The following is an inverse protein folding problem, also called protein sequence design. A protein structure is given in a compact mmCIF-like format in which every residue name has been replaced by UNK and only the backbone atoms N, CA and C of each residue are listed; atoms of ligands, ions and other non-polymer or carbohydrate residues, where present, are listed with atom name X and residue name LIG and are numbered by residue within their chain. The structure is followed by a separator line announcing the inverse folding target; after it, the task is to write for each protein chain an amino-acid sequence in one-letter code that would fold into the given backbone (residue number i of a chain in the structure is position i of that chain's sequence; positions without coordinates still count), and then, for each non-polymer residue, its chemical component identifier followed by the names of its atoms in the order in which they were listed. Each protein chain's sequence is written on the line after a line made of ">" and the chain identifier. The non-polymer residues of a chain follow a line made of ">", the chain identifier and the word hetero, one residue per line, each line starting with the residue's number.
data_IF_253869066974
#
_entry.id   IF_253869066974
#
_cell.length_a   1.000
_cell.length_b   1.000
_cell.length_c   1.000
_cell.angle_alpha   90.00
_cell.angle_beta   90.00
_cell.angle_gamma   90.00
#
_symmetry.space_group_name_H-M   'P 1'
#
loop_
_entity.id
_entity.type
_entity.pdbx_description
1 polymer ?
#
# COMPACT_ATOMS: atom_id res chain seq x y z
N UNK A 1 36.52 30.16 -33.96
CA UNK A 1 35.92 28.74 -34.32
C UNK A 1 35.74 27.61 -33.15
N UNK A 2 36.99 27.34 -33.04
CA UNK A 2 37.38 26.21 -32.01
C UNK A 2 36.11 25.98 -30.71
N UNK A 3 35.62 27.26 -30.62
CA UNK A 3 35.65 27.40 -28.99
C UNK A 3 34.17 26.61 -28.62
N UNK A 4 33.17 27.16 -30.00
CA UNK A 4 31.98 26.63 -29.87
C UNK A 4 31.80 25.02 -29.55
N UNK A 5 32.61 24.11 -30.88
CA UNK A 5 32.68 23.06 -30.79
C UNK A 5 32.98 22.07 -29.63
N UNK A 6 33.78 22.56 -28.86
CA UNK A 6 33.82 21.75 -27.14
C UNK A 6 32.96 22.05 -26.72
N UNK A 7 32.10 23.81 -26.29
CA UNK A 7 31.38 23.88 -25.71
C UNK A 7 30.10 23.25 -25.88
N UNK A 8 29.75 22.75 -27.17
CA UNK A 8 28.94 22.03 -28.08
C UNK A 8 28.64 20.51 -27.58
N UNK A 9 30.03 19.80 -27.48
CA UNK A 9 30.54 18.39 -27.06
C UNK A 9 30.73 18.38 -25.48
N UNK A 10 30.62 19.48 -24.87
CA UNK A 10 29.95 18.77 -23.48
C UNK A 10 29.17 19.38 -22.81
N UNK A 11 27.97 20.24 -23.56
CA UNK A 11 26.54 20.59 -23.37
C UNK A 11 26.40 18.99 -23.71
N UNK A 12 26.49 18.71 -25.24
CA UNK A 12 25.96 16.87 -25.76
C UNK A 12 26.60 15.64 -23.96
N UNK A 13 27.87 15.97 -24.22
CA UNK A 13 28.02 14.82 -22.74
C UNK A 13 27.30 15.18 -21.47
N UNK A 14 26.75 15.94 -21.21
CA UNK A 14 26.33 16.54 -20.13
C UNK A 14 24.27 15.83 -20.43
N UNK A 15 24.15 16.07 -21.57
CA UNK A 15 22.58 15.07 -21.45
C UNK A 15 22.44 13.83 -21.98
N UNK A 16 24.02 13.34 -22.27
CA UNK A 16 23.87 12.30 -22.34
C UNK A 16 24.09 11.30 -20.92
N UNK A 17 25.03 12.35 -19.85
CA UNK A 17 24.93 11.21 -18.35
C UNK A 17 23.37 11.53 -17.70
N UNK A 18 22.72 12.67 -17.97
CA UNK A 18 21.47 12.89 -17.46
C UNK A 18 20.33 11.73 -17.93
N UNK A 19 20.27 11.69 -19.57
CA UNK A 19 19.39 10.46 -20.17
C UNK A 19 19.55 8.81 -18.82
N UNK A 20 21.03 9.07 -19.00
CA UNK A 20 21.76 7.75 -18.36
C UNK A 20 21.14 7.41 -17.17
N UNK A 21 21.47 8.40 -16.21
CA UNK A 21 20.57 8.23 -14.94
C UNK A 21 19.50 8.08 -14.49
N UNK A 22 18.52 9.30 -15.87
CA UNK A 22 16.97 9.01 -15.79
C UNK A 22 16.71 7.58 -16.20
N UNK A 23 17.32 6.78 -17.14
CA UNK A 23 16.91 5.21 -17.18
C UNK A 23 17.37 4.43 -15.93
N UNK A 24 18.60 4.68 -15.74
CA UNK A 24 19.17 4.15 -14.40
C UNK A 24 17.65 3.92 -13.28
N UNK A 25 17.79 5.45 -12.85
CA UNK A 25 16.59 5.55 -11.94
C UNK A 25 15.59 4.70 -11.98
N UNK A 26 14.99 5.10 -13.23
CA UNK A 26 13.56 4.13 -13.96
C UNK A 26 13.33 2.89 -14.08
N UNK A 27 15.08 2.47 -14.14
CA UNK A 27 15.08 0.53 -14.21
C UNK A 27 15.19 0.23 -12.34
N UNK A 28 15.73 1.15 -11.80
CA UNK A 28 15.62 1.14 -10.32
C UNK A 28 14.17 1.21 -9.69
N UNK A 29 13.77 2.15 -9.93
CA UNK A 29 12.34 2.11 -9.30
C UNK A 29 11.16 0.94 -9.90
N UNK A 30 11.47 0.27 -11.38
CA UNK A 30 10.81 -0.90 -11.79
C UNK A 30 11.36 -1.87 -10.99
N UNK A 31 12.55 -2.05 -11.14
CA UNK A 31 12.73 -3.41 -10.62
C UNK A 31 12.14 -3.05 -8.68
N UNK A 32 12.50 -2.71 -7.85
CA UNK A 32 12.39 -2.39 -6.97
C UNK A 32 10.87 -2.33 -6.64
N UNK A 33 9.79 -1.69 -7.31
CA UNK A 33 8.24 -2.39 -7.48
C UNK A 33 7.83 -3.58 -7.62
N UNK A 34 8.95 -4.40 -8.35
CA UNK A 34 8.74 -5.70 -8.70
C UNK A 34 8.97 -6.85 -7.96
N UNK A 35 9.71 -6.14 -6.92
CA UNK A 35 10.68 -7.08 -6.45
C UNK A 35 9.79 -7.64 -5.06
N UNK A 36 8.78 -6.83 -4.58
CA UNK A 36 8.01 -7.20 -3.56
C UNK A 36 6.49 -7.64 -3.49
N UNK A 37 6.08 -7.35 -5.21
CA UNK A 37 5.07 -7.74 -5.69
C UNK A 37 4.67 -9.54 -5.96
N UNK A 38 5.31 -10.48 -5.72
CA UNK A 38 5.09 -11.71 -5.85
C UNK A 38 4.76 -12.26 -4.25
N UNK A 39 5.60 -11.98 -3.86
CA UNK A 39 5.41 -11.86 -2.40
C UNK A 39 4.01 -11.75 -1.49
N UNK A 40 3.69 -10.59 -1.59
CA UNK A 40 2.35 -9.92 -1.89
C UNK A 40 1.89 -10.89 -2.63
N UNK A 41 1.58 -11.30 -3.98
CA UNK A 41 0.64 -11.54 -4.40
C UNK A 41 0.22 -13.16 -3.78
N UNK A 42 1.30 -13.77 -3.45
CA UNK A 42 1.45 -15.37 -2.86
C UNK A 42 0.21 -14.63 -1.36
N UNK A 43 0.98 -14.41 -0.50
CA UNK A 43 0.37 -13.85 1.22
C UNK A 43 -1.32 -13.76 0.56
N UNK A 44 -1.13 -12.55 -0.25
CA UNK A 44 -2.65 -12.35 -0.72
C UNK A 44 -3.77 -13.39 -1.25
N UNK A 45 -3.02 -13.67 -1.95
CA UNK A 45 -4.01 -15.63 -2.71
C UNK A 45 -4.46 -16.46 -1.74
N UNK A 46 -3.11 -16.75 0.01
CA UNK A 46 -3.72 -17.54 0.92
C UNK A 46 -4.91 -17.07 1.52
N UNK A 47 -4.44 -15.76 1.65
CA UNK A 47 -5.62 -14.56 2.98
C UNK A 47 -6.85 -14.84 1.98
N UNK A 48 -7.32 -14.90 0.83
CA UNK A 48 -8.26 -14.79 -0.05
C UNK A 48 -8.93 -16.26 0.04
N UNK A 49 -7.93 -17.46 0.03
CA UNK A 49 -8.76 -18.60 0.19
C UNK A 49 -9.23 -18.72 1.87
N UNK A 50 -8.93 -18.37 2.59
CA UNK A 50 -9.47 -18.33 3.68
C UNK A 50 -11.33 -17.90 3.86
N UNK A 51 -11.94 -19.05 4.15
CA UNK A 51 -13.55 -18.86 4.08
C UNK A 51 -14.36 -18.64 5.66
N UNK A 52 -13.45 -18.80 6.60
CA UNK A 52 -14.05 -18.61 8.03
C UNK A 52 -13.01 -17.37 8.54
N UNK A 53 -13.68 -17.18 9.59
CA UNK A 53 -13.50 -16.00 10.84
C UNK A 53 -12.13 -16.78 11.28
N UNK A 54 -12.27 -18.24 11.37
CA UNK A 54 -11.21 -18.86 12.35
C UNK A 54 -9.96 -18.97 11.95
N UNK A 55 -10.09 -19.17 10.63
CA UNK A 55 -8.87 -19.25 9.03
C UNK A 55 -8.30 -17.79 9.35
N UNK A 56 -9.02 -16.81 8.96
CA UNK A 56 -8.42 -15.57 9.12
C UNK A 56 -7.78 -15.07 10.77
N UNK A 57 -8.16 -15.95 11.80
CA UNK A 57 -7.89 -15.03 12.88
C UNK A 57 -6.27 -16.20 13.10
N UNK A 58 -6.62 -17.47 12.72
CA UNK A 58 -5.16 -18.74 12.56
C UNK A 58 -4.17 -18.02 12.10
N UNK A 59 -4.45 -17.09 10.70
CA UNK A 59 -3.51 -16.60 9.38
C UNK A 59 -2.94 -15.26 10.44
N UNK A 60 -3.45 -14.74 11.05
CA UNK A 60 -2.88 -13.30 11.69
C UNK A 60 -1.81 -14.00 12.75
N UNK A 61 -2.33 -14.86 13.96
CA UNK A 61 -1.85 -15.40 14.98
C UNK A 61 -0.72 -16.07 14.60
N UNK A 62 -0.90 -17.10 13.72
CA UNK A 62 0.29 -17.78 12.95
C UNK A 62 1.39 -16.57 12.55
N UNK A 63 1.44 -15.66 11.69
CA UNK A 63 2.01 -15.14 10.84
C UNK A 63 2.63 -13.60 11.23
N UNK A 64 2.35 -13.60 12.87
CA UNK A 64 2.31 -11.97 13.38
C UNK A 64 4.11 -11.57 13.41
N UNK A 65 4.79 -12.35 13.05
CA UNK A 65 6.07 -11.73 13.04
C UNK A 65 6.07 -10.97 11.43
N UNK A 66 5.32 -11.26 10.52
CA UNK A 66 5.17 -10.58 9.41
C UNK A 66 4.68 -9.42 9.20
N UNK A 67 4.58 -8.53 11.25
CA UNK A 67 3.71 -7.63 11.22
C UNK A 67 4.96 -6.51 10.31
N UNK A 68 5.75 -6.75 10.59
CA UNK A 68 6.95 -6.05 10.29
C UNK A 68 7.43 -5.88 8.76
N UNK A 69 6.07 -6.51 7.76
CA UNK A 69 7.02 -7.31 6.48
C UNK A 69 6.73 -6.02 5.50
N UNK A 70 7.51 -5.88 4.47
CA UNK A 70 7.15 -5.03 3.46
C UNK A 70 6.21 -4.93 2.89
N UNK A 71 5.34 -3.91 3.18
CA UNK A 71 3.95 -3.51 2.54
C UNK A 71 4.60 -3.07 0.93
N UNK A 72 2.92 -3.59 0.34
CA UNK A 72 3.39 -3.85 -1.04
C UNK A 72 1.63 -3.39 -1.56
N UNK A 73 1.17 -2.97 -2.57
CA UNK A 73 -0.38 -3.03 -2.68
C UNK A 73 -0.16 -2.18 -4.32
N UNK A 74 -1.23 -2.12 -4.95
CA UNK A 74 -1.89 -1.60 -6.43
C UNK A 74 -2.89 -0.48 -5.52
N UNK A 75 -2.61 0.76 -5.56
CA UNK A 75 -3.15 2.17 -5.19
C UNK A 75 -2.68 2.52 -3.69
N UNK A 76 -3.88 3.35 -3.41
CA UNK A 76 -3.62 3.55 -2.16
C UNK A 76 -3.22 3.65 -1.20
N UNK A 77 -3.40 2.19 -0.67
CA UNK A 77 -2.98 1.96 0.92
C UNK A 77 -1.93 0.64 0.60
N UNK A 78 -1.38 0.83 1.38
CA UNK A 78 -0.03 -0.01 1.23
C UNK A 78 -0.15 -1.22 2.61
N UNK A 79 -0.70 -2.51 1.69
CA UNK A 79 -0.30 -3.78 2.84
C UNK A 79 0.60 -4.57 2.85
N UNK A 80 0.93 -5.45 3.65
CA UNK A 80 1.52 -6.99 3.92
C UNK A 80 0.47 -7.62 3.98
N UNK A 81 0.73 -9.02 4.20
CA UNK A 81 -0.04 -9.97 4.14
C UNK A 81 -1.18 -10.69 5.19
N UNK A 82 -0.55 -10.09 6.47
CA UNK A 82 -0.85 -10.16 7.42
C UNK A 82 -1.52 -8.69 7.49
N UNK A 83 -1.25 -7.72 7.52
CA UNK A 83 -2.25 -6.11 8.09
C UNK A 83 -3.68 -6.77 6.79
N UNK A 84 -3.58 -7.35 5.54
CA UNK A 84 -4.65 -7.51 4.61
C UNK A 84 -5.77 -8.49 5.94
N UNK A 85 -4.93 -9.56 6.11
CA UNK A 85 -5.68 -10.71 6.75
C UNK A 85 -6.57 -9.98 7.96
N UNK A 86 -5.79 -9.21 8.72
CA UNK A 86 -6.36 -8.07 9.75
C UNK A 86 -7.45 -7.66 9.08
N UNK A 87 -7.42 -7.40 8.16
CA UNK A 87 -8.43 -6.17 7.51
C UNK A 87 -9.89 -7.00 7.25
N UNK A 88 -9.41 -8.42 6.59
CA UNK A 88 -10.40 -8.97 6.11
C UNK A 88 -11.28 -9.69 7.65
N UNK A 89 -10.45 -10.07 8.68
CA UNK A 89 -11.17 -10.68 9.93
C UNK A 89 -11.92 -9.19 10.22
N UNK A 90 -11.60 -8.47 10.74
CA UNK A 90 -12.44 -6.95 10.69
C UNK A 90 -14.00 -7.07 10.02
N UNK A 91 -13.49 -6.95 9.07
CA UNK A 91 -14.87 -6.65 7.64
C UNK A 91 -15.83 -8.39 7.97
N UNK A 92 -15.11 -9.82 7.83
CA UNK A 92 -16.14 -10.47 8.80
C UNK A 92 -16.90 -10.91 9.62
N UNK A 93 -16.19 -10.05 10.75
CA UNK A 93 -16.57 -10.00 11.97
C UNK A 93 -17.55 -9.08 12.52
N UNK A 94 -17.27 -7.67 11.46
CA UNK A 94 -18.09 -6.54 11.80
C UNK A 94 -19.13 -6.63 10.66
N UNK A 95 -19.18 -7.40 9.46
CA UNK A 95 -20.51 -7.64 9.24
C UNK A 95 -20.16 -6.45 7.66
N UNK A 96 -18.99 -6.25 7.30
CA UNK A 96 -18.44 -4.89 6.54
C UNK A 96 -18.58 -5.18 5.04
N UNK A 97 -19.20 -5.10 4.16
CA UNK A 97 -19.54 -5.48 2.73
C UNK A 97 -17.95 -4.95 1.91
N UNK A 98 -17.26 -4.09 2.23
CA UNK A 98 -15.58 -3.59 1.29
C UNK A 98 -15.07 -3.19 2.99
N UNK A 99 -13.74 -2.88 2.81
CA UNK A 99 -12.70 -2.38 3.38
C UNK A 99 -12.97 -0.31 3.70
N UNK A 100 -13.57 0.00 2.67
CA UNK A 100 -13.97 1.23 2.51
C UNK A 100 -15.02 1.66 3.62
N UNK A 101 -16.27 0.48 3.70
CA UNK A 101 -17.66 0.89 4.63
C UNK A 101 -17.07 0.66 6.44
N UNK A 102 -15.83 -0.24 6.20
CA UNK A 102 -14.60 -0.74 7.30
C UNK A 102 -14.17 0.67 8.08
N UNK A 103 -13.68 1.33 7.20
CA UNK A 103 -12.81 1.97 7.56
C UNK A 103 -13.53 3.63 7.74
N UNK A 104 -15.01 3.81 7.00
CA UNK A 104 -15.53 5.04 7.28
C UNK A 104 -15.96 4.55 8.86
N UNK A 105 -16.31 3.25 8.91
CA UNK A 105 -16.89 3.60 10.48
C UNK A 105 -15.77 3.32 11.34
N UNK A 106 -14.71 3.19 11.65
CA UNK A 106 -13.69 3.25 12.25
C UNK A 106 -13.17 4.99 12.42
N UNK A 107 -13.29 5.38 11.57
CA UNK A 107 -13.26 6.65 11.54
C UNK A 107 -14.20 7.79 12.43
N UNK A 108 -15.44 7.06 12.18
CA UNK A 108 -16.46 8.02 12.97
C UNK A 108 -16.71 7.31 14.29
N UNK A 109 -16.08 6.36 14.41
CA UNK A 109 -16.06 6.08 16.14
C UNK A 109 -14.92 6.64 16.86
N UNK A 110 -14.03 7.03 16.07
CA UNK A 110 -12.59 7.28 16.97
C UNK A 110 -12.56 8.76 16.83
N UNK A 111 -12.96 10.00 15.70
CA UNK A 111 -13.49 10.99 15.92
C UNK A 111 -14.51 11.90 16.93
N UNK A 112 -15.21 11.18 17.24
CA UNK A 112 -16.39 11.29 18.15
C UNK A 112 -17.69 11.95 17.19
N UNK A 113 -17.29 12.03 15.69
CA UNK A 113 -18.18 12.37 14.72
C UNK A 113 -19.76 12.43 15.19
N UNK A 114 -19.66 10.99 15.05
CA UNK A 114 -21.17 10.43 15.55
C UNK A 114 -22.00 11.10 17.15
N UNK A 115 -21.21 11.55 17.78
CA UNK A 115 -21.49 12.45 19.24
C UNK A 115 -21.88 13.92 18.45
N UNK A 116 -20.91 14.19 18.21
CA UNK A 116 -20.58 15.47 17.30
C UNK A 116 -22.18 16.27 16.42
N UNK A 117 -22.25 15.14 15.86
CA UNK A 117 -23.52 14.81 14.73
C UNK A 117 -25.28 15.12 15.39
N UNK A 118 -24.89 13.93 16.81
CA UNK A 118 -26.12 13.99 17.34
C UNK A 118 -26.52 15.44 18.25
N UNK A 119 -25.45 15.84 18.31
CA UNK A 119 -25.37 17.23 19.53
C UNK A 119 -25.90 18.38 18.47
N UNK A 120 -25.22 18.24 16.90
CA UNK A 120 -26.15 19.61 16.15
C UNK A 120 -27.35 18.83 15.88
N UNK A 121 -27.92 17.67 15.48
CA UNK A 121 -28.94 16.97 14.85
C UNK A 121 -30.04 17.27 16.01
N UNK A 122 -29.58 17.58 17.92
CA UNK A 122 -30.60 17.61 18.54
C UNK A 122 -31.07 16.30 19.34
N UNK A 123 -30.35 15.11 19.18
CA UNK A 123 -30.44 13.76 19.27
C UNK A 123 -29.88 13.82 20.62
N UNK A 124 -30.64 13.33 21.53
CA UNK A 124 -30.08 13.30 23.33
C UNK A 124 -30.01 11.33 23.17
#
# INVERSE_FOLDING_TARGET
>A
MKSKTVRDNIERGAELALERKRKEDNEYKRTHRLSGKPDWELGKATVDACNSIEELKAYAFENFDQENDRRSGIHSMKLNPWEYALIKWAMAEGGFRSTRELLLQAALNTTGYRDEQARRMGVK
#
